data_IF_443261892010
#
_entry.id   IF_443261892010
#
_cell.length_a   1.000
_cell.length_b   1.000
_cell.length_c   1.000
_cell.angle_alpha   90.00
_cell.angle_beta   90.00
_cell.angle_gamma   90.00
#
_symmetry.space_group_name_H-M   'P 1'
#
loop_
_entity.id
_entity.type
_entity.pdbx_description
1 polymer ?
#
# COMPACT_ATOMS: atom_id res chain seq x y z
N UNK A 1 9.44 -6.61 6.27
CA UNK A 1 8.30 -6.16 7.51
C UNK A 1 6.91 -6.22 7.45
N UNK A 2 6.98 -6.93 8.45
CA UNK A 2 4.96 -7.17 8.20
C UNK A 2 4.61 -5.08 8.91
N UNK A 3 3.58 -4.70 8.22
CA UNK A 3 2.73 -3.99 8.73
C UNK A 3 1.30 -4.20 9.12
N UNK A 4 0.98 -3.96 10.18
CA UNK A 4 -0.12 -3.65 10.56
C UNK A 4 -1.12 -2.72 10.47
N UNK A 5 -2.37 -2.47 9.34
CA UNK A 5 -2.81 -1.77 9.62
C UNK A 5 -4.53 -1.58 10.12
N UNK A 6 -4.70 -0.97 11.40
CA UNK A 6 -6.11 -0.71 12.09
C UNK A 6 -6.81 0.54 10.72
N UNK A 7 -7.47 0.13 10.29
CA UNK A 7 -8.76 1.10 9.58
C UNK A 7 -9.55 0.02 9.35
N UNK A 8 -11.03 1.03 8.80
CA UNK A 8 -12.36 0.97 8.18
C UNK A 8 -12.30 0.59 7.26
N UNK A 9 -12.34 -0.55 6.43
CA UNK A 9 -12.19 -0.67 4.87
C UNK A 9 -13.45 -0.50 4.14
N UNK A 10 -13.63 1.00 3.68
CA UNK A 10 -14.89 0.98 2.43
C UNK A 10 -15.40 -0.01 1.92
N UNK A 11 -16.46 0.12 0.72
CA UNK A 11 -17.14 -1.12 0.00
C UNK A 11 -15.63 -1.59 -0.94
N UNK A 12 -15.29 -0.23 -1.58
CA UNK A 12 -14.50 -0.37 -2.87
C UNK A 12 -12.99 -1.30 -2.16
N UNK A 13 -12.31 -0.93 -0.95
CA UNK A 13 -11.41 -1.58 -0.56
C UNK A 13 -11.57 -3.04 0.04
N UNK A 14 -13.15 -3.25 0.13
CA UNK A 14 -13.29 -4.52 0.37
C UNK A 14 -13.55 -6.00 -0.70
N UNK A 15 -13.74 -4.82 -1.86
CA UNK A 15 -14.10 -5.67 -3.46
C UNK A 15 -12.83 -6.15 -3.57
N UNK A 16 -11.83 -5.18 -3.44
CA UNK A 16 -10.84 -5.25 -4.18
C UNK A 16 -10.24 -6.27 -3.25
N UNK A 17 -10.35 -6.38 -1.87
CA UNK A 17 -9.79 -7.48 -0.95
C UNK A 17 -10.21 -8.83 -1.45
N UNK A 18 -11.43 -9.36 -1.68
CA UNK A 18 -12.10 -10.22 -1.88
C UNK A 18 -11.35 -10.73 -3.52
N UNK A 19 -11.22 -9.62 -4.36
CA UNK A 19 -10.50 -10.11 -5.96
C UNK A 19 -9.15 -10.38 -5.80
N UNK A 20 -8.29 -9.95 -4.93
CA UNK A 20 -7.28 -10.16 -4.45
C UNK A 20 -6.88 -11.87 -3.92
N UNK A 21 -7.92 -12.07 -2.73
CA UNK A 21 -8.25 -12.97 -2.40
C UNK A 21 -8.85 -14.35 -3.16
N UNK A 22 -9.08 -13.93 -4.11
CA UNK A 22 -9.49 -14.81 -5.50
C UNK A 22 -8.79 -16.01 -5.47
N UNK A 23 -8.83 -17.40 -5.96
CA UNK A 23 -8.20 -18.38 -6.09
C UNK A 23 -7.47 -18.01 -7.40
N UNK A 24 -8.11 -17.44 -8.39
CA UNK A 24 -7.89 -17.11 -9.69
C UNK A 24 -6.28 -16.06 -9.50
N UNK A 25 -6.86 -14.91 -8.74
CA UNK A 25 -5.52 -14.35 -8.30
C UNK A 25 -4.25 -14.82 -7.73
N UNK A 26 -4.67 -15.83 -6.26
CA UNK A 26 -3.48 -16.66 -5.65
C UNK A 26 -2.56 -17.62 -6.13
N UNK A 27 -3.10 -17.98 -8.02
CA UNK A 27 -2.53 -18.51 -8.55
C UNK A 27 -2.12 -17.79 -9.81
N UNK A 28 -2.56 -16.53 -9.95
CA UNK A 28 -1.93 -15.67 -11.08
C UNK A 28 -0.40 -15.63 -10.91
N UNK A 29 -0.07 -15.31 -12.43
CA UNK A 29 1.61 -14.72 -12.59
C UNK A 29 2.34 -14.14 -11.50
N UNK A 30 3.22 -13.31 -11.18
CA UNK A 30 3.83 -12.43 -10.64
C UNK A 30 3.43 -11.00 -10.56
N UNK A 31 3.68 -10.77 -12.03
CA UNK A 31 3.65 -9.30 -12.07
C UNK A 31 2.28 -9.11 -12.45
N UNK A 32 1.06 -9.95 -12.50
CA UNK A 32 -0.25 -9.71 -12.26
C UNK A 32 -0.95 -9.36 -11.18
N UNK A 33 0.04 -10.29 -10.03
CA UNK A 33 -0.44 -9.98 -8.85
C UNK A 33 0.27 -8.43 -8.03
N UNK A 34 1.42 -8.77 -8.34
CA UNK A 34 2.06 -7.34 -8.10
C UNK A 34 1.26 -6.31 -8.61
N UNK A 35 0.61 -5.99 -9.88
CA UNK A 35 0.10 -4.67 -10.85
C UNK A 35 -1.15 -4.76 -9.97
N UNK A 36 -1.93 -6.02 -9.45
CA UNK A 36 -3.42 -5.29 -8.41
C UNK A 36 -3.04 -4.93 -7.42
N UNK A 37 -2.14 -6.11 -6.42
CA UNK A 37 -1.76 -4.90 -5.61
C UNK A 37 -1.46 -3.92 -5.26
N UNK A 38 -0.74 -3.58 -6.53
CA UNK A 38 -0.26 -2.08 -6.37
C UNK A 38 -1.81 -0.80 -6.89
N UNK A 39 -2.58 -1.22 -7.39
CA UNK A 39 -3.79 -0.87 -7.83
C UNK A 39 -5.19 -0.60 -6.52
N UNK A 40 -4.81 -1.73 -4.84
CA UNK A 40 -5.23 -1.41 -4.73
C UNK A 40 -4.46 -0.05 -3.43
N UNK A 41 -3.00 -0.58 -3.16
CA UNK A 41 -2.04 0.40 -2.67
C UNK A 41 -2.52 1.58 -2.64
N UNK A 42 -2.44 2.10 -4.33
CA UNK A 42 -2.99 3.67 -4.98
C UNK A 42 -4.35 3.86 -3.98
N UNK A 43 -5.49 2.68 -4.15
CA UNK A 43 -6.77 3.58 -3.56
C UNK A 43 -6.54 3.84 -2.28
N UNK A 44 -5.75 2.52 -1.10
CA UNK A 44 -5.25 3.15 0.31
C UNK A 44 -4.90 4.34 -0.01
N UNK A 45 -3.72 4.69 -0.32
CA UNK A 45 -3.29 5.76 -0.11
C UNK A 45 -3.46 7.31 -0.97
N UNK A 46 -4.82 6.98 -1.26
CA UNK A 46 -5.86 8.07 -1.59
C UNK A 46 -6.95 8.30 -1.07
N UNK A 47 -7.41 7.32 -0.89
CA UNK A 47 -8.87 7.74 -0.19
C UNK A 47 -8.57 7.21 1.57
N UNK A 48 -7.63 6.85 2.02
CA UNK A 48 -7.60 6.35 3.45
C UNK A 48 -6.67 7.16 4.04
N UNK A 49 -6.59 8.68 4.33
CA UNK A 49 -5.39 9.16 4.73
C UNK A 49 -4.75 8.62 6.18
N UNK A 50 -5.59 8.26 7.25
CA UNK A 50 -5.08 7.36 8.27
C UNK A 50 -4.91 6.18 8.16
N UNK A 51 -4.67 5.47 7.44
CA UNK A 51 -3.95 4.48 6.88
C UNK A 51 -2.38 4.93 6.23
N UNK A 52 -2.08 5.98 5.37
CA UNK A 52 -0.75 6.81 5.19
C UNK A 52 -0.67 7.18 6.17
N UNK A 53 -1.15 8.28 6.95
CA UNK A 53 -0.16 8.44 8.20
C UNK A 53 0.25 7.20 9.50
N UNK A 54 -0.48 6.44 9.60
CA UNK A 54 -0.30 5.19 10.20
C UNK A 54 1.31 4.67 9.91
N UNK A 55 1.13 4.16 8.37
CA UNK A 55 2.13 3.85 7.62
C UNK A 55 3.59 4.80 7.77
N UNK A 56 3.54 5.96 7.75
CA UNK A 56 4.77 7.03 7.60
C UNK A 56 4.98 7.07 9.13
N UNK A 57 4.31 7.00 9.98
CA UNK A 57 4.59 6.40 11.55
C UNK A 57 5.38 5.70 12.03
N UNK A 58 5.18 4.46 11.19
CA UNK A 58 5.39 2.84 11.53
C UNK A 58 6.88 2.73 10.64
N UNK A 59 7.10 4.02 9.34
CA UNK A 59 7.82 3.57 8.66
C UNK A 59 9.29 4.15 9.05
N UNK A 60 10.50 3.47 9.54
CA UNK A 60 11.70 4.37 10.31
C UNK A 60 11.87 6.04 9.58
N UNK A 61 11.56 6.90 10.23
CA UNK A 61 12.12 8.07 9.51
C UNK A 61 13.14 8.33 8.68
N UNK A 62 13.10 8.26 7.36
CA UNK A 62 14.28 8.71 6.90
C UNK A 62 15.19 10.11 7.47
N UNK A 63 16.48 9.18 7.90
CA UNK A 63 17.22 10.41 8.53
C UNK A 63 17.33 11.20 7.47
N UNK A 64 16.90 12.12 7.82
CA UNK A 64 17.17 13.61 7.01
C UNK A 64 18.63 14.27 6.75
N UNK A 65 19.11 12.89 6.41
CA UNK A 65 20.95 12.90 5.95
C UNK A 65 21.31 13.11 4.32
N UNK A 66 19.97 13.36 3.37
CA UNK A 66 20.16 13.09 2.55
C UNK A 66 19.17 14.02 1.52
N UNK A 67 19.81 15.38 1.97
CA UNK A 67 18.93 16.42 0.98
C UNK A 67 19.64 16.64 -0.30
N UNK A 68 19.63 16.08 -1.27
CA UNK A 68 19.92 15.51 -2.99
C UNK A 68 20.02 17.18 -2.66
N UNK A 69 21.61 17.80 -2.68
CA UNK A 69 22.04 18.99 -3.54
C UNK A 69 21.42 19.27 -4.47
N UNK A 70 20.73 19.92 -5.24
CA UNK A 70 20.05 20.09 -6.33
C UNK A 70 21.41 21.34 -6.91
N UNK A 71 22.24 21.59 -6.40
CA UNK A 71 23.50 22.72 -7.00
C UNK A 71 24.48 22.34 -7.28
N UNK A 72 24.69 21.23 -7.18
CA UNK A 72 26.09 20.42 -8.09
C UNK A 72 26.22 19.66 -8.88
#
# INVERSE_FOLDING_TARGET
MKLYLDFDPCQECNTMMAELSSPEMLFADKKTRVDESAKFLRHLTYNHNEVVQAVMEDLPKQKKDQEPDFYK
#
